data_IF_235539063472
#
_entry.id   IF_235539063472
#
_cell.length_a   1.000
_cell.length_b   1.000
_cell.length_c   1.000
_cell.angle_alpha   90.00
_cell.angle_beta   90.00
_cell.angle_gamma   90.00
#
_symmetry.space_group_name_H-M   'P 1'
#
loop_
_entity.id
_entity.type
_entity.pdbx_description
1 polymer ?
#
# COMPACT_ATOMS: atom_id res chain seq x y z
N UNK A 1 -23.73 21.53 10.48
CA UNK A 1 -22.53 21.71 10.05
C UNK A 1 -21.45 22.01 11.47
N UNK A 2 -20.04 21.77 11.07
CA UNK A 2 -19.49 21.02 12.07
C UNK A 2 -18.22 22.22 12.23
N UNK A 3 -17.89 22.62 13.73
CA UNK A 3 -17.28 23.70 13.75
C UNK A 3 -15.98 22.40 14.62
N UNK A 4 -14.40 22.90 14.22
CA UNK A 4 -13.92 22.04 15.17
C UNK A 4 -12.54 23.53 15.37
N UNK A 5 -12.14 23.11 16.74
CA UNK A 5 -11.08 24.05 17.02
C UNK A 5 -9.35 23.34 16.44
N UNK A 6 -8.57 23.70 16.39
CA UNK A 6 -7.17 23.22 16.02
C UNK A 6 -5.96 24.16 16.44
N UNK A 7 -4.98 23.52 16.15
CA UNK A 7 -3.70 24.20 16.62
C UNK A 7 -2.60 24.39 16.10
N UNK A 8 -2.34 25.58 15.74
CA UNK A 8 -1.04 25.89 14.62
C UNK A 8 -0.21 26.86 15.24
N UNK A 9 1.23 26.41 14.15
CA UNK A 9 2.38 27.41 14.35
C UNK A 9 1.81 29.25 13.91
N UNK A 10 2.33 30.35 15.07
CA UNK A 10 1.60 31.03 14.97
C UNK A 10 2.35 31.67 13.43
N UNK A 11 3.52 31.21 12.89
CA UNK A 11 4.50 31.89 12.17
C UNK A 11 3.85 31.30 10.57
N UNK A 12 3.42 29.97 10.81
CA UNK A 12 2.64 29.34 9.69
C UNK A 12 1.38 30.29 9.60
N UNK A 13 0.83 30.35 10.50
CA UNK A 13 -0.48 30.59 10.37
C UNK A 13 -1.11 31.71 10.03
N UNK A 14 0.79 33.22 10.10
CA UNK A 14 0.54 34.26 9.68
C UNK A 14 0.79 34.02 8.54
N UNK A 15 1.44 33.39 7.69
CA UNK A 15 1.77 33.02 6.54
C UNK A 15 0.78 32.90 5.71
N UNK A 16 -0.41 31.67 6.13
CA UNK A 16 -1.14 31.25 5.40
C UNK A 16 -2.31 32.89 5.54
N UNK A 17 -2.46 33.31 6.63
CA UNK A 17 -3.38 34.76 6.49
C UNK A 17 -2.94 35.63 5.43
N UNK A 18 -1.57 36.13 5.28
CA UNK A 18 -1.22 36.71 4.05
C UNK A 18 -0.99 36.06 2.69
N UNK A 19 -1.62 34.88 2.27
CA UNK A 19 -1.30 34.30 0.91
C UNK A 19 -2.97 34.74 1.06
N UNK A 20 -4.11 34.30 1.84
CA UNK A 20 -5.59 34.31 1.82
C UNK A 20 -5.90 36.06 1.34
N UNK A 21 -4.82 36.83 1.92
CA UNK A 21 -5.25 38.11 1.90
C UNK A 21 -4.44 38.51 0.25
N UNK A 22 -3.79 38.08 -0.49
CA UNK A 22 -3.12 38.01 -1.33
C UNK A 22 -3.80 37.29 -2.73
N UNK A 23 -4.57 36.34 -2.39
CA UNK A 23 -5.65 35.47 -2.97
C UNK A 23 -7.05 36.51 -2.92
N UNK A 24 -7.42 37.23 -1.89
CA UNK A 24 -8.69 37.95 -2.23
C UNK A 24 -9.65 37.02 -1.39
N UNK A 25 -9.47 36.20 -1.08
CA UNK A 25 -9.90 34.95 -0.49
C UNK A 25 -10.39 34.88 1.40
N UNK A 26 -11.53 34.88 1.94
CA UNK A 26 -11.06 34.23 3.10
C UNK A 26 -10.50 33.32 4.01
N UNK A 27 -9.44 33.27 4.94
CA UNK A 27 -9.40 31.97 5.69
C UNK A 27 -10.22 30.76 5.72
N UNK A 28 -11.90 31.05 6.22
CA UNK A 28 -12.23 29.93 6.05
C UNK A 28 -12.77 28.87 4.31
N UNK A 29 -13.08 30.09 3.90
CA UNK A 29 -13.21 29.48 2.75
C UNK A 29 -12.20 28.92 1.70
N UNK A 30 -10.34 29.15 1.70
CA UNK A 30 -9.57 28.37 1.62
C UNK A 30 -9.41 27.23 2.44
N UNK A 31 -9.55 27.51 4.21
CA UNK A 31 -9.46 26.08 4.43
C UNK A 31 -10.91 24.75 4.26
N UNK A 32 -12.14 25.71 3.96
CA UNK A 32 -13.04 24.39 3.53
C UNK A 32 -12.61 23.82 2.27
N UNK A 33 -12.10 24.50 0.86
CA UNK A 33 -11.59 23.89 -0.28
C UNK A 33 -10.68 23.06 -0.05
N UNK A 34 -9.24 23.19 1.19
CA UNK A 34 -8.29 22.56 1.43
C UNK A 34 -8.57 21.17 2.01
N UNK A 35 -9.83 21.15 2.75
CA UNK A 35 -10.55 19.84 3.05
C UNK A 35 -11.24 19.31 2.54
N UNK A 36 -12.03 19.69 1.64
CA UNK A 36 -12.36 18.82 0.47
C UNK A 36 -11.76 18.43 -0.71
N UNK A 37 -10.48 18.96 -1.02
CA UNK A 37 -9.10 18.71 -1.55
C UNK A 37 -8.49 17.57 -1.19
N UNK A 38 -8.00 17.51 0.61
CA UNK A 38 -7.76 16.56 1.06
C UNK A 38 -8.66 14.55 1.02
N UNK A 39 -10.02 15.22 1.17
CA UNK A 39 -11.17 14.29 1.33
C UNK A 39 -11.42 13.75 -0.38
N UNK A 40 -11.25 14.40 -1.09
CA UNK A 40 -11.22 14.11 -3.02
C UNK A 40 -9.85 13.16 -2.72
N UNK A 41 -9.13 13.81 -2.07
CA UNK A 41 -7.92 12.60 -2.79
C UNK A 41 -7.46 11.29 -2.61
N UNK A 42 -7.55 11.22 -0.83
CA UNK A 42 -8.12 9.82 -0.41
C UNK A 42 -8.87 8.89 -1.31
N UNK A 43 -10.05 9.94 -1.40
CA UNK A 43 -11.03 9.20 -2.53
C UNK A 43 -10.18 8.88 -3.21
N UNK A 44 -9.69 9.16 -4.23
CA UNK A 44 -9.11 9.45 -5.43
C UNK A 44 -8.05 7.88 -5.21
N UNK A 45 -6.84 7.96 -4.26
CA UNK A 45 -6.58 7.11 -3.99
C UNK A 45 -6.39 5.63 -3.96
N UNK A 46 -7.78 5.26 -2.94
CA UNK A 46 -8.92 4.33 -2.77
C UNK A 46 -9.33 4.18 -3.90
N UNK A 47 -10.21 4.61 -4.72
CA UNK A 47 -10.58 4.15 -6.13
C UNK A 47 -9.33 3.63 -6.94
N UNK A 48 -8.30 3.77 -6.67
CA UNK A 48 -6.96 3.26 -7.88
C UNK A 48 -6.70 2.31 -6.87
N UNK A 49 -6.96 1.84 -5.97
CA UNK A 49 -6.57 1.00 -5.31
C UNK A 49 -7.27 -0.52 -5.03
N UNK A 50 -8.68 -0.06 -5.66
CA UNK A 50 -9.94 -0.56 -5.58
C UNK A 50 -9.92 -0.92 -7.33
N UNK A 51 -9.71 -0.09 -8.25
CA UNK A 51 -10.29 -0.24 -9.70
C UNK A 51 -9.11 -0.48 -10.57
N UNK A 52 -7.54 -0.77 -9.90
CA UNK A 52 -6.58 -1.09 -10.57
C UNK A 52 -5.38 -0.04 -10.77
N UNK A 53 -3.68 -0.95 -10.63
CA UNK A 53 -2.63 -0.23 -10.49
C UNK A 53 -2.59 0.11 -12.03
N UNK A 54 -1.60 0.96 -11.96
CA UNK A 54 -1.15 1.57 -13.19
C UNK A 54 -0.83 0.05 -13.80
N UNK A 55 -0.70 0.10 -15.12
CA UNK A 55 -0.15 -1.20 -15.94
C UNK A 55 1.34 -1.35 -16.12
N UNK A 56 1.74 0.14 -16.09
CA UNK A 56 3.45 0.45 -16.21
C UNK A 56 3.80 0.06 -15.07
N UNK A 57 3.53 0.24 -13.41
CA UNK A 57 4.04 -0.43 -12.37
C UNK A 57 3.51 -1.32 -12.16
N UNK A 58 2.37 -2.46 -12.77
CA UNK A 58 2.03 -3.82 -12.83
C UNK A 58 3.26 -4.61 -13.30
N UNK A 59 3.86 -3.65 -14.43
CA UNK A 59 4.86 -4.83 -15.55
C UNK A 59 5.85 -4.29 -14.47
N UNK A 60 6.38 -3.59 -13.91
CA UNK A 60 7.23 -3.55 -13.31
C UNK A 60 7.31 -4.53 -11.47
N UNK A 61 6.73 -4.44 -11.19
CA UNK A 61 6.15 -5.52 -10.05
C UNK A 61 6.12 -7.26 -10.47
N UNK A 62 5.49 -7.54 -11.64
CA UNK A 62 5.72 -8.82 -11.89
C UNK A 62 7.01 -8.99 -12.36
N UNK A 63 7.71 -8.42 -13.00
CA UNK A 63 8.98 -8.79 -13.29
C UNK A 63 10.28 -8.66 -11.85
N UNK A 64 10.10 -8.00 -11.24
CA UNK A 64 10.89 -7.48 -9.74
C UNK A 64 9.95 -8.90 -9.21
N UNK A 65 9.30 -9.39 -8.92
CA UNK A 65 8.57 -10.57 -7.98
C UNK A 65 9.32 -11.78 -8.76
N UNK A 66 8.97 -11.79 -10.42
CA UNK A 66 9.46 -12.71 -10.44
C UNK A 66 11.30 -13.47 -10.19
N UNK A 67 12.14 -12.62 -10.43
CA UNK A 67 13.28 -12.01 -10.21
C UNK A 67 13.98 -12.42 -8.63
N UNK A 68 12.92 -12.14 -7.73
CA UNK A 68 13.22 -12.63 -6.51
C UNK A 68 12.78 -13.99 -6.20
N UNK A 69 11.52 -14.07 -6.92
CA UNK A 69 11.25 -15.41 -6.94
C UNK A 69 12.25 -16.96 -7.53
N UNK A 70 12.96 -16.38 -8.45
CA UNK A 70 14.27 -17.46 -8.99
C UNK A 70 15.08 -17.55 -8.36
N UNK A 71 15.61 -16.51 -7.45
CA UNK A 71 16.65 -17.22 -6.38
C UNK A 71 16.49 -17.13 -4.88
N UNK A 72 14.72 -17.41 -4.80
CA UNK A 72 13.98 -17.92 -3.52
C UNK A 72 13.69 -19.01 -3.56
N UNK A 73 14.51 -19.96 -2.60
CA UNK A 73 13.38 -21.74 -2.37
C UNK A 73 12.74 -21.47 -0.82
N UNK A 74 12.92 -20.15 0.22
CA UNK A 74 12.19 -20.15 1.47
C UNK A 74 11.15 -18.70 1.37
N UNK A 75 9.90 -18.46 1.76
CA UNK A 75 9.87 -17.33 2.86
C UNK A 75 10.56 -16.05 2.95
N UNK A 76 12.02 -16.74 3.55
CA UNK A 76 13.00 -16.07 4.35
C UNK A 76 13.65 -15.44 3.00
N UNK A 77 14.08 -16.13 1.80
CA UNK A 77 15.04 -15.69 0.84
C UNK A 77 13.83 -14.94 0.09
N UNK A 78 12.74 -15.24 -0.01
CA UNK A 78 12.15 -14.67 -1.33
C UNK A 78 11.61 -12.54 -0.13
N UNK A 79 11.44 -13.36 0.93
CA UNK A 79 11.24 -11.75 1.53
C UNK A 79 12.56 -10.87 1.72
N UNK A 80 13.86 -11.22 1.66
CA UNK A 80 15.08 -10.45 1.57
C UNK A 80 15.32 -10.36 0.25
N UNK A 81 14.95 -11.04 -0.64
CA UNK A 81 14.85 -10.52 -2.26
C UNK A 81 14.42 -9.44 -2.40
N UNK A 82 13.08 -9.71 -1.86
CA UNK A 82 11.90 -8.42 -1.91
C UNK A 82 12.33 -7.06 -1.43
N UNK A 83 12.80 -7.23 -0.65
CA UNK A 83 13.58 -6.32 0.79
C UNK A 83 14.73 -5.14 -0.26
N UNK A 84 16.24 -6.11 -0.61
CA UNK A 84 16.29 -5.97 -1.37
C UNK A 84 15.88 -5.03 -2.50
N UNK A 85 15.06 -4.84 -2.96
CA UNK A 85 14.28 -4.54 -4.21
C UNK A 85 13.08 -2.89 -3.75
N UNK A 86 12.83 -3.08 -1.98
CA UNK A 86 12.50 -2.14 -1.56
C UNK A 86 11.06 -2.63 -1.21
N UNK A 87 10.78 -3.67 -1.67
CA UNK A 87 9.35 -3.99 -0.90
C UNK A 87 9.44 -5.11 -0.53
N UNK A 88 8.14 -5.67 0.26
CA UNK A 88 7.87 -6.50 0.89
C UNK A 88 6.22 -7.36 0.78
N UNK A 89 6.40 -8.59 1.04
CA UNK A 89 4.89 -9.32 1.35
C UNK A 89 4.46 -8.93 2.57
N UNK A 90 3.35 -9.12 2.90
CA UNK A 90 2.20 -8.90 4.20
C UNK A 90 1.05 -9.07 4.25
N UNK A 91 0.54 -10.16 5.26
CA UNK A 91 -0.64 -10.95 5.00
C UNK A 91 -1.62 -10.06 5.03
N UNK A 92 -2.63 -10.09 4.20
CA UNK A 92 -3.61 -9.66 3.90
C UNK A 92 -4.94 -10.18 4.05
N UNK A 93 -5.99 -10.50 4.43
CA UNK A 93 -7.30 -11.60 4.06
C UNK A 93 -6.50 -12.95 4.31
N UNK A 94 -7.16 -13.83 3.39
CA UNK A 94 -6.51 -15.06 3.20
C UNK A 94 -5.24 -14.90 2.40
N UNK A 95 -4.59 -13.91 1.60
CA UNK A 95 -3.29 -13.81 0.94
C UNK A 95 -2.46 -13.04 1.63
N UNK A 96 -1.73 -12.57 0.73
CA UNK A 96 -0.62 -11.53 0.82
C UNK A 96 -0.67 -10.34 0.12
N UNK A 97 -0.19 -9.09 0.26
CA UNK A 97 -0.17 -8.00 -0.26
C UNK A 97 1.28 -7.58 -0.41
N UNK A 98 1.64 -6.84 -2.30
CA UNK A 98 2.96 -6.57 -1.69
C UNK A 98 3.10 -5.31 -1.49
N UNK A 99 4.07 -4.68 -0.54
CA UNK A 99 3.87 -3.33 -0.25
C UNK A 99 5.26 -2.20 -0.11
N UNK A 100 5.45 -1.00 -0.14
CA UNK A 100 6.63 -0.42 0.25
C UNK A 100 7.20 -0.59 1.00
N UNK A 101 8.21 -1.42 0.97
CA UNK A 101 9.30 -1.19 2.24
C UNK A 101 9.22 -0.34 3.18
N UNK A 102 9.18 0.76 2.50
CA UNK A 102 9.60 2.29 3.77
C UNK A 102 8.52 2.93 3.98
N UNK A 103 7.30 3.19 2.85
CA UNK A 103 6.45 3.87 3.64
C UNK A 103 4.77 3.04 3.68
N UNK A 104 5.16 1.89 3.52
CA UNK A 104 4.09 0.34 3.91
C UNK A 104 2.97 0.21 3.06
N UNK A 105 2.75 1.43 2.00
CA UNK A 105 1.39 1.54 1.01
C UNK A 105 1.64 0.34 0.39
N UNK A 106 0.04 -0.54 0.25
CA UNK A 106 0.43 -1.39 -0.82
C UNK A 106 0.09 -0.83 -2.06
N UNK A 107 1.05 -2.03 -2.82
CA UNK A 107 1.19 -1.77 -3.96
C UNK A 107 0.44 -2.43 -5.15
N UNK A 108 0.00 -3.59 -4.58
CA UNK A 108 -0.51 -4.82 -5.33
C UNK A 108 -0.97 -5.75 -4.56
N UNK A 109 -1.70 -7.27 -4.64
CA UNK A 109 -1.89 -8.01 -4.42
C UNK A 109 -1.12 -9.33 -4.81
N UNK A 110 -0.13 -10.10 -4.44
CA UNK A 110 0.24 -11.63 -4.64
C UNK A 110 0.07 -11.96 -5.88
N UNK A 111 -1.52 -12.07 -6.16
CA UNK A 111 -2.30 -12.66 -7.14
C UNK A 111 -1.88 -11.80 -8.61
N UNK A 112 -1.98 -10.91 -8.17
CA UNK A 112 -1.48 -9.41 -9.67
C UNK A 112 -0.19 -9.42 -9.68
N UNK A 113 0.89 -9.75 -9.11
CA UNK A 113 2.15 -9.67 -9.55
C UNK A 113 3.07 -10.63 -9.48
N UNK A 114 2.13 -11.67 -9.78
CA UNK A 114 2.59 -13.55 -9.59
C UNK A 114 1.92 -14.41 -8.78
N UNK A 115 2.36 -15.47 -8.77
CA UNK A 115 1.78 -16.46 -8.33
C UNK A 115 0.85 -16.48 -6.68
N UNK A 116 -0.36 -16.52 -6.93
CA UNK A 116 -0.87 -16.25 -5.71
C UNK A 116 -0.24 -17.31 -4.32
N UNK A 117 -1.13 -16.69 -3.25
CA UNK A 117 -0.88 -17.15 -1.98
C UNK A 117 -0.24 -18.85 -1.70
N UNK A 118 -1.66 -19.40 -2.15
CA UNK A 118 -1.45 -21.04 -2.21
C UNK A 118 -0.26 -21.30 -3.08
N UNK A 119 -0.16 -21.07 -4.22
CA UNK A 119 0.85 -21.59 -5.03
C UNK A 119 2.28 -21.42 -4.89
N UNK A 120 2.65 -19.92 -3.87
CA UNK A 120 4.05 -19.65 -2.97
C UNK A 120 3.69 -20.57 -1.97
N UNK A 121 2.55 -21.13 -1.16
CA UNK A 121 3.04 -21.63 -0.25
C UNK A 121 3.00 -23.29 -0.85
N UNK A 122 2.75 -23.85 -1.98
CA UNK A 122 3.20 -25.12 -2.22
C UNK A 122 4.83 -25.17 -2.54
N UNK A 123 4.94 -23.86 -3.41
CA UNK A 123 6.62 -24.24 -3.64
C UNK A 123 7.61 -23.96 -2.72
N UNK A 124 7.44 -23.04 -1.40
CA UNK A 124 8.02 -23.38 -0.23
C UNK A 124 7.62 -24.09 0.67
N UNK A 125 6.98 -24.92 0.68
CA UNK A 125 6.50 -26.26 1.16
C UNK A 125 5.72 -25.83 2.56
N UNK A 126 5.38 -24.85 2.88
CA UNK A 126 5.16 -23.98 4.78
C UNK A 126 4.38 -23.16 3.82
N UNK A 127 3.15 -22.34 5.15
CA UNK A 127 2.60 -20.85 5.11
C UNK A 127 3.67 -19.84 5.46
N UNK A 128 3.42 -18.74 4.90
CA UNK A 128 3.81 -17.25 5.20
C UNK A 128 4.15 -17.33 6.73
N UNK A 129 5.27 -17.07 7.37
CA UNK A 129 5.42 -16.83 8.76
C UNK A 129 4.69 -15.44 9.23
N UNK A 130 4.18 -16.33 10.42
CA UNK A 130 3.01 -14.92 10.88
C UNK A 130 1.80 -14.79 10.53
N UNK A 131 1.22 -15.49 9.30
CA UNK A 131 -0.16 -15.35 8.62
C UNK A 131 -1.06 -15.76 9.81
N UNK A 132 -1.92 -14.73 9.65
CA UNK A 132 -3.17 -14.84 10.38
C UNK A 132 -4.39 -16.27 10.13
N UNK A 133 -4.01 -16.85 8.90
CA UNK A 133 -5.09 -17.88 8.67
C UNK A 133 -3.99 -18.77 8.07
N UNK A 134 -4.23 -19.85 9.36
CA UNK A 134 -3.54 -20.74 8.96
C UNK A 134 -3.69 -22.12 8.45
N UNK A 135 -4.88 -22.11 8.13
CA UNK A 135 -5.65 -22.94 7.84
C UNK A 135 -5.59 -22.87 6.22
N UNK A 136 -5.56 -21.96 5.83
CA UNK A 136 -4.81 -21.74 4.27
C UNK A 136 -4.22 -22.62 3.22
N UNK A 137 -2.81 -22.51 4.25
CA UNK A 137 -1.33 -23.09 4.45
C UNK A 137 -1.70 -24.45 4.18
N UNK A 138 -2.60 -24.55 5.06
CA UNK A 138 -2.76 -26.46 5.58
C UNK A 138 -3.46 -26.94 4.25
N UNK A 139 -4.48 -26.21 3.94
CA UNK A 139 -5.29 -26.10 2.29
C UNK A 139 -4.61 -26.50 1.90
N UNK A 140 -3.49 -25.41 1.26
CA UNK A 140 -2.49 -25.66 -0.13
C UNK A 140 -1.89 -27.36 -0.19
N UNK A 141 -0.98 -27.11 1.26
CA UNK A 141 -0.31 -28.65 1.14
C UNK A 141 -1.51 -29.72 1.74
N UNK A 142 -2.21 -29.69 2.03
CA UNK A 142 -2.85 -30.84 1.69
C UNK A 142 -3.39 -31.50 0.07
N UNK A 143 -3.82 -30.70 -0.80
CA UNK A 143 -3.77 -31.01 -2.12
C UNK A 143 -2.34 -31.02 -3.19
N UNK A 144 -2.14 -32.67 -3.80
CA UNK A 144 -1.05 -32.90 -4.44
C UNK A 144 -1.29 -32.06 -5.49
#
# INVERSE_FOLDING_TARGET
MAETLFHCNDVLWARFLALCKARDETPGAVLRDLVRLEVQRCDHRKARSAEGIDERLLVRLRLLVAEALVVSESWGQLQAALLARGVKYVPSGGGLNLVDAATRETLAKSRQVGPPYMALVRKFGAGFPGHPQPGIAAQALARP
#
